data_IF_194545227846
#
_entry.id   IF_194545227846
#
_cell.length_a   1.000
_cell.length_b   1.000
_cell.length_c   1.000
_cell.angle_alpha   90.00
_cell.angle_beta   90.00
_cell.angle_gamma   90.00
#
_symmetry.space_group_name_H-M   'P 1'
#
loop_
_entity.id
_entity.type
_entity.pdbx_description
1 polymer ?
#
# COMPACT_ATOMS: atom_id res chain seq x y z
N UNK A 1 8.45 -5.01 -39.40
CA UNK A 1 8.38 -3.54 -38.97
C UNK A 1 8.49 -3.18 -37.66
N UNK A 2 9.85 -2.58 -38.24
CA UNK A 2 10.35 -2.20 -36.76
C UNK A 2 9.48 -1.11 -36.08
N UNK A 3 9.14 -1.70 -34.39
CA UNK A 3 8.05 -0.38 -33.71
C UNK A 3 9.04 0.86 -33.73
N UNK A 4 8.49 1.65 -34.38
CA UNK A 4 9.34 2.93 -33.83
C UNK A 4 8.53 3.87 -32.65
N UNK A 5 9.45 3.98 -31.11
CA UNK A 5 8.79 4.56 -30.09
C UNK A 5 8.56 5.61 -30.97
N UNK A 6 7.49 5.98 -30.63
CA UNK A 6 7.01 8.00 -30.19
C UNK A 6 7.77 8.44 -28.86
N UNK A 7 9.23 8.56 -29.05
CA UNK A 7 9.59 9.71 -27.90
C UNK A 7 9.31 11.07 -27.71
N UNK A 8 8.06 11.79 -28.63
CA UNK A 8 7.38 13.12 -28.49
C UNK A 8 6.21 12.85 -27.16
N UNK A 9 5.32 11.23 -27.33
CA UNK A 9 4.44 10.95 -26.79
C UNK A 9 4.91 10.87 -25.42
N UNK A 10 6.11 10.00 -25.53
CA UNK A 10 6.59 9.29 -24.33
C UNK A 10 6.59 11.15 -23.00
N UNK A 11 7.43 11.48 -23.34
CA UNK A 11 8.19 12.90 -23.17
C UNK A 11 6.77 13.72 -22.65
N UNK A 12 5.57 13.90 -23.65
CA UNK A 12 4.27 14.52 -23.39
C UNK A 12 3.54 13.62 -21.94
N UNK A 13 3.66 12.50 -22.17
CA UNK A 13 2.88 11.53 -21.33
C UNK A 13 3.52 11.51 -19.91
N UNK A 14 5.01 11.55 -19.62
CA UNK A 14 5.81 11.20 -18.52
C UNK A 14 5.25 11.91 -17.62
N UNK A 15 5.51 13.21 -17.19
CA UNK A 15 4.98 14.15 -16.35
C UNK A 15 3.73 13.60 -15.94
N UNK A 16 2.24 13.02 -16.50
CA UNK A 16 1.51 13.12 -16.15
C UNK A 16 1.42 11.25 -15.40
N UNK A 17 2.17 10.72 -16.38
CA UNK A 17 2.31 9.04 -15.70
C UNK A 17 2.86 9.22 -14.52
N UNK A 18 4.56 9.62 -14.39
CA UNK A 18 4.72 10.36 -13.35
C UNK A 18 4.24 10.81 -11.88
N UNK A 19 3.55 11.68 -12.05
CA UNK A 19 2.36 12.51 -11.19
C UNK A 19 1.83 11.21 -10.23
N UNK A 20 0.77 10.87 -11.34
CA UNK A 20 -0.06 8.92 -10.66
C UNK A 20 0.41 8.10 -10.27
N UNK A 21 2.00 7.97 -10.83
CA UNK A 21 2.33 7.14 -10.03
C UNK A 21 2.90 7.68 -8.62
N UNK A 22 3.39 8.49 -8.37
CA UNK A 22 3.66 8.97 -6.79
C UNK A 22 2.91 9.42 -6.42
N UNK A 23 1.73 9.59 -6.49
CA UNK A 23 0.23 9.84 -5.74
C UNK A 23 -0.11 8.45 -5.41
N UNK A 24 0.05 7.37 -5.94
CA UNK A 24 -0.43 6.29 -5.56
C UNK A 24 0.79 5.35 -4.58
N UNK A 25 2.45 5.51 -5.08
CA UNK A 25 3.50 4.79 -4.32
C UNK A 25 3.71 5.77 -3.41
N UNK A 26 3.56 6.96 -3.22
CA UNK A 26 3.93 7.61 -1.63
C UNK A 26 2.95 7.37 -0.34
N UNK A 27 1.83 7.14 -1.00
CA UNK A 27 1.36 6.96 0.34
C UNK A 27 0.96 5.53 1.11
N UNK A 28 1.55 4.62 -0.35
CA UNK A 28 1.32 3.00 0.03
C UNK A 28 2.44 2.92 0.51
N UNK A 29 4.02 3.38 0.50
CA UNK A 29 5.21 3.30 1.16
C UNK A 29 4.76 4.19 2.54
N UNK A 30 3.69 5.13 3.13
CA UNK A 30 3.42 5.69 4.13
C UNK A 30 3.08 4.51 4.69
N UNK A 31 1.84 3.72 4.08
CA UNK A 31 1.33 2.76 5.08
C UNK A 31 1.86 1.88 5.35
N UNK A 32 3.02 1.40 4.40
CA UNK A 32 3.81 0.03 4.73
C UNK A 32 4.71 0.49 5.73
N UNK A 33 5.29 1.92 5.96
CA UNK A 33 6.12 2.31 6.94
C UNK A 33 5.07 2.05 8.35
N UNK A 34 4.16 2.87 8.37
CA UNK A 34 3.32 3.07 9.38
C UNK A 34 2.82 1.56 10.15
N UNK A 35 2.81 0.63 9.16
CA UNK A 35 2.22 -0.88 9.58
C UNK A 35 3.31 -1.55 10.63
N UNK A 36 4.21 -1.13 9.98
CA UNK A 36 5.43 -1.76 11.19
C UNK A 36 5.95 -0.29 12.09
N UNK A 37 5.36 0.46 12.25
CA UNK A 37 6.06 1.35 13.73
C UNK A 37 4.71 1.26 14.47
N UNK A 38 4.85 0.99 16.05
CA UNK A 38 3.88 0.99 17.21
C UNK A 38 4.15 2.18 18.10
N UNK A 39 3.19 3.27 18.10
CA UNK A 39 2.68 4.20 18.40
C UNK A 39 2.42 3.76 19.99
N UNK A 40 2.97 3.81 21.36
CA UNK A 40 2.51 3.64 22.44
C UNK A 40 2.47 5.07 22.88
N UNK A 41 0.85 4.62 23.55
CA UNK A 41 0.19 6.11 24.14
C UNK A 41 0.46 7.13 24.75
N UNK A 42 2.02 7.00 24.73
CA UNK A 42 2.83 8.13 25.60
C UNK A 42 3.49 8.73 24.55
N UNK A 43 3.18 7.98 23.16
CA UNK A 43 3.74 9.52 22.06
C UNK A 43 5.35 8.93 21.55
N UNK A 44 5.49 7.56 22.16
CA UNK A 44 6.92 6.94 21.78
C UNK A 44 6.46 6.07 20.39
N UNK A 45 7.06 5.98 19.44
CA UNK A 45 7.62 5.51 17.94
C UNK A 45 8.26 4.72 18.25
N UNK A 46 8.36 3.65 17.84
CA UNK A 46 8.81 2.47 17.41
C UNK A 46 9.08 1.67 16.75
N UNK A 47 9.78 1.01 15.89
CA UNK A 47 9.94 -0.56 14.78
C UNK A 47 9.41 -1.87 15.35
N UNK A 48 8.02 -2.26 15.16
CA UNK A 48 7.89 -3.54 15.78
C UNK A 48 6.78 -4.22 14.46
N UNK A 49 6.62 -5.63 14.65
CA UNK A 49 5.20 -6.48 13.77
C UNK A 49 4.65 -6.92 15.04
N UNK A 50 4.48 -6.24 16.11
CA UNK A 50 3.26 -6.42 16.93
C UNK A 50 1.82 -5.93 16.91
N UNK A 51 1.99 -5.03 15.92
CA UNK A 51 0.68 -4.38 14.92
C UNK A 51 0.28 -5.61 13.95
N UNK A 52 1.08 -6.20 13.35
CA UNK A 52 0.64 -7.47 12.65
C UNK A 52 0.15 -8.82 13.68
N UNK A 53 0.91 -9.18 14.45
CA UNK A 53 0.75 -10.26 15.78
C UNK A 53 -0.76 -9.84 15.61
N UNK A 54 -0.87 -9.10 16.28
CA UNK A 54 -2.43 -8.19 16.83
C UNK A 54 -3.39 -8.55 15.97
N UNK A 55 -3.45 -8.12 14.70
CA UNK A 55 -4.13 -8.47 13.70
C UNK A 55 -4.52 -9.98 13.77
N UNK A 56 -2.94 -11.07 13.66
CA UNK A 56 -3.42 -12.42 13.07
C UNK A 56 -4.28 -12.98 14.12
N UNK A 57 -4.33 -12.80 15.49
CA UNK A 57 -4.53 -13.31 17.01
C UNK A 57 -6.56 -12.73 17.63
N UNK A 58 -6.75 -11.35 16.40
CA UNK A 58 -7.93 -10.98 16.72
C UNK A 58 -8.80 -12.01 15.27
N UNK A 59 -10.09 -12.29 16.03
CA UNK A 59 -10.86 -13.23 15.85
C UNK A 59 -11.93 -12.69 14.55
N UNK A 60 -12.26 -11.48 15.16
CA UNK A 60 -13.38 -10.81 14.27
C UNK A 60 -12.84 -10.78 12.97
N UNK A 61 -11.44 -10.10 13.01
CA UNK A 61 -10.81 -9.85 11.63
C UNK A 61 -10.60 -10.85 10.67
N UNK A 62 -10.30 -12.41 11.07
CA UNK A 62 -10.62 -13.32 9.93
C UNK A 62 -11.88 -13.82 9.91
N UNK A 63 -12.66 -13.68 10.38
CA UNK A 63 -14.53 -14.02 10.37
C UNK A 63 -15.22 -12.97 9.50
N UNK A 64 -14.12 -11.73 9.41
CA UNK A 64 -14.71 -10.68 7.97
C UNK A 64 -14.34 -11.07 6.98
N UNK A 65 -12.82 -11.51 7.17
CA UNK A 65 -11.91 -11.35 6.08
C UNK A 65 -12.64 -12.65 5.03
N UNK A 66 -12.73 -14.02 6.02
CA UNK A 66 -13.03 -14.94 4.89
C UNK A 66 -14.93 -15.00 4.58
N UNK A 67 -15.15 -14.01 5.77
CA UNK A 67 -16.82 -14.09 5.17
C UNK A 67 -16.76 -13.16 3.88
N UNK A 68 -15.94 -12.17 3.75
CA UNK A 68 -15.81 -11.38 2.62
C UNK A 68 -15.67 -11.64 1.42
N UNK A 69 -14.30 -12.64 1.20
CA UNK A 69 -13.74 -13.33 0.16
C UNK A 69 -14.99 -14.69 -0.19
N UNK A 70 -15.58 -15.18 0.84
CA UNK A 70 -16.60 -16.25 0.35
C UNK A 70 -17.50 -15.19 -0.65
N UNK A 71 -17.99 -14.00 -0.36
CA UNK A 71 -18.41 -13.74 -0.93
C UNK A 71 -18.51 -12.97 -2.51
N UNK A 72 -17.26 -12.70 -2.46
CA UNK A 72 -16.36 -12.18 -3.95
C UNK A 72 -16.18 -13.18 -4.80
N UNK A 73 -16.58 -14.56 -4.84
CA UNK A 73 -16.79 -15.92 -5.63
C UNK A 73 -18.15 -16.05 -6.22
#
# INVERSE_FOLDING_TARGET
MKPSVRWTLVLFLSPVLLWLFLLIVLPHIDLLVMSFRVEDYRGGSGWSLKNYIMFFNEPIYWLTFVRTAVYSI
#
